data_IF_430574749116
#
_entry.id   IF_430574749116
#
_cell.length_a   1.000
_cell.length_b   1.000
_cell.length_c   1.000
_cell.angle_alpha   90.00
_cell.angle_beta   90.00
_cell.angle_gamma   90.00
#
_symmetry.space_group_name_H-M   'P 1'
#
loop_
_entity.id
_entity.type
_entity.pdbx_description
1 polymer ?
#
# COMPACT_ATOMS: atom_id res chain seq x y z
N UNK A 1 24.81 -50.87 -46.77
CA UNK A 1 24.83 -50.31 -45.12
C UNK A 1 24.96 -48.94 -45.14
N UNK A 2 24.07 -48.39 -45.00
CA UNK A 2 23.49 -47.16 -45.02
C UNK A 2 23.78 -46.26 -43.69
N UNK A 3 25.26 -45.93 -43.72
CA UNK A 3 25.57 -45.01 -42.31
C UNK A 3 26.12 -43.58 -42.80
N UNK A 4 26.21 -43.18 -43.85
CA UNK A 4 26.13 -41.73 -43.88
C UNK A 4 24.67 -41.36 -44.05
N UNK A 5 24.02 -41.70 -44.35
CA UNK A 5 22.15 -41.04 -44.49
C UNK A 5 21.95 -40.51 -43.06
N UNK A 6 21.70 -41.81 -42.22
CA UNK A 6 21.27 -41.72 -40.99
C UNK A 6 22.08 -40.50 -40.16
N UNK A 7 23.23 -40.29 -40.14
CA UNK A 7 24.42 -38.74 -39.78
C UNK A 7 23.37 -37.43 -39.97
N UNK A 8 22.91 -37.17 -41.08
CA UNK A 8 22.58 -35.90 -41.44
C UNK A 8 21.25 -35.73 -41.18
N UNK A 9 20.39 -36.95 -40.89
CA UNK A 9 19.00 -37.07 -40.12
C UNK A 9 18.79 -36.51 -38.40
N UNK A 10 19.96 -37.37 -37.96
CA UNK A 10 20.58 -37.33 -36.49
C UNK A 10 20.95 -36.06 -36.50
N UNK A 11 21.62 -35.21 -37.20
CA UNK A 11 21.95 -33.69 -37.37
C UNK A 11 20.77 -32.58 -37.22
N UNK A 12 19.93 -32.76 -38.26
CA UNK A 12 19.00 -32.32 -38.82
C UNK A 12 17.79 -32.34 -36.96
N UNK A 13 17.54 -33.46 -36.76
CA UNK A 13 16.71 -33.83 -35.46
C UNK A 13 17.43 -32.83 -33.94
N UNK A 14 18.66 -33.22 -34.01
CA UNK A 14 19.29 -32.19 -32.72
C UNK A 14 19.30 -30.58 -33.08
N UNK A 15 19.36 -30.35 -34.30
CA UNK A 15 18.58 -28.16 -34.52
C UNK A 15 17.54 -28.13 -34.13
N UNK A 16 16.64 -29.09 -34.29
CA UNK A 16 15.28 -28.50 -34.08
C UNK A 16 15.01 -28.81 -32.22
N UNK A 17 15.89 -29.53 -31.60
CA UNK A 17 15.78 -29.88 -30.33
C UNK A 17 15.86 -28.26 -29.74
N UNK A 18 17.42 -27.45 -30.60
CA UNK A 18 17.85 -26.23 -29.69
C UNK A 18 16.67 -25.16 -30.24
N UNK A 19 16.17 -25.08 -31.50
CA UNK A 19 15.08 -24.21 -31.99
C UNK A 19 13.90 -24.34 -30.85
N UNK A 20 13.40 -26.07 -30.16
CA UNK A 20 12.49 -25.88 -28.99
C UNK A 20 12.60 -25.33 -27.69
N UNK A 21 13.80 -25.27 -27.49
CA UNK A 21 14.80 -24.64 -26.09
C UNK A 21 14.37 -23.01 -26.67
N UNK A 22 15.05 -22.54 -27.61
CA UNK A 22 14.79 -21.08 -28.15
C UNK A 22 13.70 -20.45 -27.80
N UNK A 23 12.24 -21.46 -28.31
CA UNK A 23 11.28 -20.81 -27.88
C UNK A 23 10.20 -20.38 -26.57
N UNK A 24 11.11 -22.12 -25.77
CA UNK A 24 10.32 -21.73 -24.39
C UNK A 24 11.28 -20.79 -23.78
N UNK A 25 12.36 -19.67 -23.99
CA UNK A 25 13.54 -19.27 -23.06
C UNK A 25 12.80 -18.12 -23.12
N UNK A 26 11.60 -17.26 -23.80
CA UNK A 26 11.10 -15.96 -23.68
C UNK A 26 10.22 -15.69 -22.35
N UNK A 27 9.99 -16.29 -21.52
CA UNK A 27 9.46 -16.37 -20.49
C UNK A 27 10.10 -15.40 -19.29
N UNK A 28 10.12 -14.28 -19.94
CA UNK A 28 11.13 -13.21 -18.41
C UNK A 28 9.92 -13.50 -17.08
N UNK A 29 10.61 -14.37 -16.38
CA UNK A 29 10.56 -14.23 -14.91
C UNK A 29 10.90 -13.28 -14.02
N UNK A 30 9.85 -12.31 -13.67
CA UNK A 30 10.27 -11.14 -12.91
C UNK A 30 10.50 -11.65 -11.59
N UNK A 31 11.30 -12.56 -11.36
CA UNK A 31 12.03 -12.93 -9.95
C UNK A 31 13.27 -12.47 -9.24
N UNK A 32 13.95 -11.10 -9.98
CA UNK A 32 15.04 -10.25 -10.10
C UNK A 32 14.59 -9.29 -8.36
N UNK A 33 15.04 -9.77 -7.85
CA UNK A 33 15.80 -9.35 -6.11
C UNK A 33 14.65 -8.61 -5.10
N UNK A 34 14.58 -9.61 -3.98
CA UNK A 34 14.22 -8.93 -2.52
C UNK A 34 14.13 -7.32 -2.30
N UNK A 35 15.24 -6.77 -3.26
CA UNK A 35 15.25 -5.61 -3.17
C UNK A 35 14.48 -4.79 -3.70
N UNK A 36 14.28 -5.08 -4.71
CA UNK A 36 13.75 -4.15 -6.37
C UNK A 36 12.04 -4.43 -5.85
N UNK A 37 11.83 -5.40 -5.87
CA UNK A 37 10.25 -5.72 -4.94
C UNK A 37 9.81 -4.73 -3.84
N UNK A 38 10.73 -5.14 -2.86
CA UNK A 38 10.51 -3.93 -1.41
C UNK A 38 10.65 -3.00 -1.99
N UNK A 39 11.16 -2.16 -3.13
CA UNK A 39 11.50 -0.93 -3.84
C UNK A 39 9.85 -0.45 -4.20
N UNK A 40 9.76 -1.22 -4.97
CA UNK A 40 8.04 -1.38 -5.81
C UNK A 40 7.77 -1.31 -5.30
N UNK A 41 6.96 -2.06 -3.84
CA UNK A 41 6.08 -1.80 -3.06
C UNK A 41 5.93 -0.74 -1.72
N UNK A 42 7.50 -0.18 -1.29
CA UNK A 42 7.32 0.72 -0.84
C UNK A 42 7.08 2.09 -1.70
N UNK A 43 7.48 1.95 -2.80
CA UNK A 43 6.54 3.05 -3.82
C UNK A 43 5.12 3.18 -4.03
N UNK A 44 4.57 2.06 -4.31
CA UNK A 44 3.15 1.54 -4.17
C UNK A 44 2.19 1.83 -2.88
N UNK A 45 2.90 1.98 -1.95
CA UNK A 45 2.47 2.42 -0.55
C UNK A 45 2.52 3.28 -0.25
N UNK A 46 3.96 4.24 -0.75
CA UNK A 46 3.97 6.04 -0.91
C UNK A 46 2.33 6.23 -1.65
N UNK A 47 2.18 5.95 -2.76
CA UNK A 47 1.01 6.84 -3.50
C UNK A 47 0.12 6.53 -3.01
N UNK A 48 -0.28 5.72 -1.77
CA UNK A 48 -1.57 5.97 -0.94
C UNK A 48 -1.43 6.25 0.02
N UNK A 49 -0.23 7.15 0.69
CA UNK A 49 -0.27 7.75 2.10
C UNK A 49 -1.06 8.84 1.67
N UNK A 50 -1.21 9.51 0.66
CA UNK A 50 -1.46 10.82 0.35
C UNK A 50 -3.21 10.95 0.56
N UNK A 51 -4.25 9.78 -0.41
CA UNK A 51 -5.30 9.67 0.02
C UNK A 51 -5.71 9.01 1.10
N UNK A 52 -5.43 8.21 1.98
CA UNK A 52 -5.27 7.54 3.19
C UNK A 52 -5.60 8.70 4.19
N UNK A 53 -4.47 9.87 4.46
CA UNK A 53 -4.10 10.58 5.06
C UNK A 53 -5.27 11.80 5.00
N UNK A 54 -5.78 12.12 3.54
CA UNK A 54 -6.55 13.02 3.32
C UNK A 54 -8.45 12.71 4.07
N UNK A 55 -8.54 11.16 3.79
CA UNK A 55 -9.44 10.22 4.51
C UNK A 55 -9.74 10.34 5.60
N UNK A 56 -8.34 9.64 6.48
CA UNK A 56 -8.28 9.82 8.01
C UNK A 56 -8.70 11.53 8.55
N UNK A 57 -8.08 12.48 7.90
CA UNK A 57 -8.60 13.99 8.00
C UNK A 57 -9.80 14.33 7.99
N UNK A 58 -10.80 13.91 7.48
CA UNK A 58 -12.28 13.93 6.71
C UNK A 58 -13.39 13.09 8.26
N UNK A 59 -12.37 11.97 8.37
CA UNK A 59 -13.15 11.16 9.28
C UNK A 59 -13.02 11.63 10.96
N UNK A 60 -12.06 12.48 11.02
CA UNK A 60 -11.31 13.23 12.80
C UNK A 60 -12.27 14.25 12.39
N UNK A 61 -12.57 15.14 11.57
CA UNK A 61 -13.31 16.10 11.76
C UNK A 61 -14.63 15.83 11.34
N UNK A 62 -15.53 14.28 11.17
CA UNK A 62 -16.76 13.81 11.14
C UNK A 62 -17.03 13.39 12.85
N UNK A 63 -16.08 12.88 13.40
CA UNK A 63 -15.86 12.10 14.47
C UNK A 63 -15.70 13.39 16.07
N UNK A 64 -14.55 14.67 15.53
CA UNK A 64 -15.01 16.08 16.25
C UNK A 64 -16.16 16.29 16.24
N UNK A 65 -16.71 16.33 14.92
CA UNK A 65 -18.04 17.44 15.69
C UNK A 65 -18.62 16.40 16.28
N UNK A 66 -19.01 15.53 16.47
CA UNK A 66 -20.31 13.93 17.02
C UNK A 66 -19.51 14.43 18.43
N UNK A 67 -18.54 14.80 19.06
CA UNK A 67 -18.06 14.61 20.21
C UNK A 67 -18.46 15.98 21.31
N UNK A 68 -18.16 17.01 19.48
CA UNK A 68 -18.46 18.61 20.03
C UNK A 68 -20.34 18.68 20.18
N UNK A 69 -20.58 17.92 19.87
CA UNK A 69 -22.69 17.61 20.30
C UNK A 69 -22.73 17.59 21.38
N UNK A 70 -22.05 16.54 21.70
CA UNK A 70 -22.01 15.50 23.00
C UNK A 70 -21.73 16.83 24.29
N UNK A 71 -20.79 17.68 23.97
CA UNK A 71 -20.20 18.40 24.92
C UNK A 71 -21.00 19.63 25.28
N UNK A 72 -21.48 19.64 23.69
CA UNK A 72 -22.67 20.94 24.00
C UNK A 72 -24.27 20.79 24.67
N UNK A 73 -24.41 19.56 23.95
CA UNK A 73 -25.93 18.69 25.23
C UNK A 73 -25.74 18.45 26.58
N UNK A 74 -23.85 18.17 27.32
CA UNK A 74 -23.94 18.32 28.85
C UNK A 74 -23.88 19.76 29.09
N UNK A 75 -23.00 20.34 28.48
CA UNK A 75 -22.79 21.99 28.77
C UNK A 75 -24.91 22.48 28.84
N UNK A 76 -25.81 22.25 28.25
CA UNK A 76 -26.89 22.66 27.88
C UNK A 76 -27.64 22.25 29.47
N UNK A 77 -27.53 21.10 29.74
CA UNK A 77 -27.69 20.59 30.61
C UNK A 77 -27.68 20.57 32.19
N UNK A 78 -26.34 21.27 32.32
CA UNK A 78 -26.32 21.97 33.31
C UNK A 78 -25.07 20.37 34.27
N UNK A 79 -24.38 19.74 33.90
CA UNK A 79 -23.89 18.62 33.76
C UNK A 79 -22.59 18.81 34.72
N UNK A 80 -22.36 18.11 35.63
CA UNK A 80 -21.03 18.83 36.60
C UNK A 80 -19.71 18.05 35.41
N UNK A 81 -20.08 16.91 34.54
CA UNK A 81 -19.11 16.39 33.84
C UNK A 81 -18.58 17.34 32.91
N UNK A 82 -19.31 18.28 32.66
CA UNK A 82 -18.84 19.44 31.30
C UNK A 82 -17.34 19.97 31.40
N UNK A 83 -16.75 19.68 32.26
CA UNK A 83 -15.15 20.50 32.07
C UNK A 83 -14.51 19.06 31.62
N UNK A 84 -14.80 18.04 32.23
CA UNK A 84 -14.20 16.45 31.94
C UNK A 84 -14.14 16.41 30.39
N UNK A 85 -15.70 16.46 29.88
CA UNK A 85 -16.37 16.69 28.72
C UNK A 85 -15.65 17.15 27.61
N UNK A 86 -14.99 18.44 27.96
CA UNK A 86 -14.84 19.33 27.47
C UNK A 86 -12.98 19.01 27.09
N UNK A 87 -12.52 18.89 28.67
CA UNK A 87 -11.19 18.75 28.13
C UNK A 87 -10.66 17.28 27.12
N UNK A 88 -11.29 16.04 27.87
CA UNK A 88 -11.63 14.81 26.85
C UNK A 88 -11.93 15.18 25.86
N UNK A 89 -12.49 15.79 25.31
CA UNK A 89 -12.71 15.79 23.30
C UNK A 89 -11.94 17.07 22.96
N UNK A 90 -11.77 17.81 23.65
CA UNK A 90 -10.27 18.78 23.21
C UNK A 90 -9.20 18.26 22.31
N UNK A 91 -8.66 17.60 23.70
CA UNK A 91 -7.61 16.90 23.82
C UNK A 91 -8.00 15.43 22.48
N UNK A 92 -8.82 14.96 22.25
CA UNK A 92 -8.60 14.01 21.04
C UNK A 92 -8.79 14.67 20.05
N UNK A 93 -9.38 16.06 20.07
CA UNK A 93 -8.98 16.63 18.32
C UNK A 93 -7.76 17.57 17.88
N UNK A 94 -7.23 17.72 19.32
CA UNK A 94 -5.83 18.09 19.42
C UNK A 94 -5.09 17.27 18.80
N UNK A 95 -5.34 15.80 19.31
CA UNK A 95 -4.49 14.91 19.12
C UNK A 95 -4.40 14.16 17.23
N UNK A 96 -6.06 14.57 16.92
CA UNK A 96 -5.81 14.17 15.45
C UNK A 96 -5.70 14.74 14.90
N UNK A 97 -5.52 16.59 15.15
CA UNK A 97 -4.72 17.25 13.69
C UNK A 97 -3.71 16.93 14.13
N UNK A 98 -2.48 17.06 14.92
CA UNK A 98 -1.51 16.70 15.28
C UNK A 98 -0.88 15.28 14.37
N UNK A 99 -1.92 14.32 14.58
CA UNK A 99 -1.41 12.77 13.68
C UNK A 99 -1.24 13.04 12.44
N UNK A 100 -2.20 13.87 11.60
CA UNK A 100 -2.49 14.21 10.02
C UNK A 100 -1.34 15.23 9.62
N UNK A 101 -1.08 15.73 10.68
CA UNK A 101 0.43 16.74 10.11
C UNK A 101 1.50 15.59 10.53
N UNK A 102 2.25 14.81 11.19
CA UNK A 102 3.13 14.25 11.59
C UNK A 102 2.89 13.11 10.62
N UNK A 103 2.00 12.27 10.20
CA UNK A 103 1.96 11.44 8.83
C UNK A 103 2.31 12.43 7.74
N UNK A 104 2.06 13.59 7.49
CA UNK A 104 2.73 14.25 6.07
C UNK A 104 3.78 14.77 6.40
N UNK A 105 4.56 15.57 7.73
CA UNK A 105 6.07 15.10 7.66
C UNK A 105 6.55 14.36 7.74
N UNK A 106 6.31 13.11 8.22
CA UNK A 106 7.57 11.51 7.82
C UNK A 106 7.03 10.67 6.64
N UNK A 107 5.82 11.30 5.92
CA UNK A 107 5.93 10.52 4.35
C UNK A 107 5.50 11.34 2.67
N UNK A 108 5.54 12.68 3.39
CA UNK A 108 5.44 13.53 2.46
C UNK A 108 7.27 14.15 2.31
#
# INVERSE_FOLDING_TARGET
>A
MNYSSDRFAKRRRNSWRWLLIGLLSTHRVQAQGGQNAINAATTELQTMVDPVSNFILVLGAIIGLIGGVRVFIKWNNGDQDVQKAIMGWFGSCLFLIIVGVVIKAFFG
#
